data_IF_001571047996
#
_entry.id   IF_001571047996
#
_cell.length_a   1.000
_cell.length_b   1.000
_cell.length_c   1.000
_cell.angle_alpha   90.00
_cell.angle_beta   90.00
_cell.angle_gamma   90.00
#
_symmetry.space_group_name_H-M   'P 1'
#
loop_
_entity.id
_entity.type
_entity.pdbx_description
1 polymer ?
#
# COMPACT_ATOMS: atom_id res chain seq x y z
N UNK A 1 -17.12 -15.97 1.13
CA UNK A 1 -18.21 -16.57 1.41
C UNK A 1 -18.19 -17.11 3.01
N UNK A 2 -17.09 -17.99 3.14
CA UNK A 2 -16.77 -18.40 4.47
C UNK A 2 -16.94 -17.37 5.19
N UNK A 3 -16.14 -16.36 5.16
CA UNK A 3 -16.49 -15.29 6.40
C UNK A 3 -17.42 -14.91 6.47
N UNK A 4 -18.08 -14.47 5.33
CA UNK A 4 -19.56 -14.03 5.87
C UNK A 4 -20.48 -15.18 6.50
N UNK A 5 -20.63 -16.18 6.59
CA UNK A 5 -21.44 -17.75 6.63
C UNK A 5 -20.65 -17.53 8.36
N UNK A 6 -19.74 -17.51 8.71
CA UNK A 6 -19.75 -17.42 9.99
C UNK A 6 -19.28 -16.16 11.00
N UNK A 7 -20.24 -14.96 10.45
CA UNK A 7 -20.14 -13.95 10.69
C UNK A 7 -18.46 -12.80 11.39
N UNK A 8 -17.91 -13.50 10.75
CA UNK A 8 -16.45 -12.98 10.43
C UNK A 8 -16.49 -10.97 9.85
N UNK A 9 -17.39 -11.46 8.67
CA UNK A 9 -17.50 -9.77 7.81
C UNK A 9 -18.49 -9.52 7.08
N UNK A 10 -19.32 -8.89 7.33
CA UNK A 10 -20.44 -8.63 6.53
C UNK A 10 -20.54 -8.27 5.24
N UNK A 11 -20.04 -7.55 4.88
CA UNK A 11 -20.01 -6.72 3.65
C UNK A 11 -18.67 -6.50 2.56
N UNK A 12 -18.20 -7.91 1.55
CA UNK A 12 -16.55 -8.29 1.04
C UNK A 12 -16.17 -6.99 -0.08
N UNK A 13 -15.43 -6.78 -0.01
CA UNK A 13 -15.19 -6.13 -1.54
C UNK A 13 -13.91 -6.20 -2.16
N UNK A 14 -13.70 -6.86 -3.21
CA UNK A 14 -12.87 -7.65 -4.16
C UNK A 14 -12.44 -6.95 -4.73
N UNK A 15 -11.07 -5.98 -4.85
CA UNK A 15 -9.94 -5.23 -5.60
C UNK A 15 -9.41 -6.09 -6.55
N UNK A 16 -9.44 -5.96 -7.48
CA UNK A 16 -8.72 -6.84 -8.59
C UNK A 16 -8.14 -5.89 -9.88
N UNK A 17 -6.72 -6.72 -10.54
CA UNK A 17 -6.55 -5.97 -11.65
C UNK A 17 -7.84 -5.78 -12.56
N UNK A 18 -7.90 -4.44 -13.41
CA UNK A 18 -9.03 -3.92 -14.03
C UNK A 18 -8.96 -5.19 -15.29
N UNK A 19 -8.64 -5.72 -15.93
CA UNK A 19 -8.64 -6.66 -17.06
C UNK A 19 -9.21 -8.37 -16.28
N UNK A 20 -9.10 -8.34 -15.29
CA UNK A 20 -9.65 -9.51 -14.20
C UNK A 20 -10.97 -9.49 -13.61
N UNK A 21 -11.57 -8.59 -13.74
CA UNK A 21 -12.95 -8.43 -13.04
C UNK A 21 -14.00 -9.31 -13.36
N UNK A 22 -13.88 -10.00 -14.67
CA UNK A 22 -14.87 -10.77 -15.25
C UNK A 22 -14.46 -12.43 -14.71
N UNK A 23 -13.24 -12.74 -14.98
CA UNK A 23 -12.47 -13.79 -14.51
C UNK A 23 -12.77 -14.00 -12.83
N UNK A 24 -12.38 -13.18 -12.57
CA UNK A 24 -12.94 -13.30 -10.93
C UNK A 24 -14.34 -13.50 -10.49
N UNK A 25 -15.11 -12.90 -11.52
CA UNK A 25 -16.87 -13.33 -10.94
C UNK A 25 -17.10 -14.96 -11.55
N UNK A 26 -16.34 -15.00 -12.57
CA UNK A 26 -16.67 -16.55 -13.24
C UNK A 26 -16.10 -17.13 -12.01
N UNK A 27 -14.76 -17.54 -11.64
CA UNK A 27 -14.08 -18.14 -11.19
C UNK A 27 -14.62 -18.61 -9.19
N UNK A 28 -15.56 -17.35 -9.02
CA UNK A 28 -16.21 -17.31 -7.78
C UNK A 28 -17.53 -17.82 -8.10
N UNK A 29 -18.28 -17.75 -9.24
CA UNK A 29 -19.60 -18.32 -9.34
C UNK A 29 -19.40 -20.24 -9.69
N UNK A 30 -18.29 -20.18 -10.05
CA UNK A 30 -17.68 -21.92 -10.16
C UNK A 30 -17.35 -22.25 -8.42
N UNK A 31 -17.11 -21.56 -7.73
CA UNK A 31 -16.62 -22.32 -6.30
C UNK A 31 -18.35 -21.94 -5.71
N UNK A 32 -18.99 -21.16 -5.66
CA UNK A 32 -20.23 -20.77 -5.05
C UNK A 32 -21.18 -20.53 -6.12
N UNK A 33 -21.68 -21.25 -6.72
CA UNK A 33 -23.08 -21.24 -7.90
C UNK A 33 -24.05 -20.27 -7.22
N UNK A 34 -24.80 -20.34 -6.24
CA UNK A 34 -25.62 -19.42 -5.70
C UNK A 34 -25.10 -18.13 -4.98
N UNK A 35 -23.97 -17.66 -5.52
CA UNK A 35 -23.87 -16.82 -4.55
C UNK A 35 -24.46 -14.78 -5.03
N UNK A 36 -24.75 -14.19 -4.49
CA UNK A 36 -25.22 -13.20 -5.06
C UNK A 36 -23.45 -12.01 -5.18
N UNK A 37 -23.24 -12.14 -6.63
CA UNK A 37 -22.74 -11.27 -6.36
C UNK A 37 -22.44 -10.07 -7.38
N UNK A 38 -21.87 -8.51 -6.93
CA UNK A 38 -21.98 -7.36 -7.90
C UNK A 38 -20.56 -7.27 -7.91
N UNK A 39 -20.41 -7.04 -9.87
CA UNK A 39 -19.53 -6.82 -10.01
C UNK A 39 -19.42 -5.68 -11.14
N UNK A 40 -18.52 -4.64 -10.85
CA UNK A 40 -18.09 -3.71 -11.71
C UNK A 40 -17.77 -3.41 -13.28
N UNK A 41 -18.47 -2.46 -14.07
CA UNK A 41 -18.28 -2.36 -15.17
C UNK A 41 -17.49 -0.97 -15.46
N UNK A 42 -17.11 -0.93 -16.57
CA UNK A 42 -16.34 0.76 -16.70
C UNK A 42 -17.32 1.75 -17.11
N UNK A 43 -18.70 1.71 -16.81
CA UNK A 43 -19.80 2.62 -17.23
C UNK A 43 -20.14 2.89 -15.90
N UNK A 44 -19.88 1.70 -15.53
CA UNK A 44 -20.61 2.13 -13.20
C UNK A 44 -19.83 3.08 -12.81
N UNK A 45 -18.74 3.50 -13.01
CA UNK A 45 -17.84 4.18 -12.49
C UNK A 45 -17.39 5.67 -13.34
N UNK A 46 -18.25 5.69 -14.60
CA UNK A 46 -18.86 7.43 -14.89
C UNK A 46 -19.26 8.42 -14.36
N UNK A 47 -19.17 9.73 -14.55
CA UNK A 47 -19.56 10.80 -13.09
C UNK A 47 -21.00 10.28 -13.15
N UNK A 48 -21.57 10.42 -14.08
CA UNK A 48 -23.37 10.09 -14.07
C UNK A 48 -23.58 8.88 -13.00
N UNK A 49 -23.22 7.64 -13.73
CA UNK A 49 -23.40 6.11 -12.67
C UNK A 49 -22.69 6.32 -11.59
N UNK A 50 -21.38 6.61 -11.14
CA UNK A 50 -20.76 6.24 -10.14
C UNK A 50 -21.52 6.47 -8.78
N UNK A 51 -22.16 7.39 -8.57
CA UNK A 51 -22.95 7.57 -7.23
C UNK A 51 -24.14 6.38 -7.06
N UNK A 52 -25.09 5.99 -8.01
CA UNK A 52 -26.13 5.19 -8.32
C UNK A 52 -25.43 3.73 -8.05
N UNK A 53 -23.94 3.60 -8.89
CA UNK A 53 -23.47 2.12 -8.32
C UNK A 53 -23.09 2.07 -7.15
N UNK A 54 -22.10 3.00 -6.22
CA UNK A 54 -22.21 2.92 -5.01
C UNK A 54 -23.07 3.37 -4.24
N UNK A 55 -24.42 3.59 -4.30
CA UNK A 55 -25.13 3.24 -3.43
C UNK A 55 -25.95 1.93 -3.75
N UNK A 56 -26.07 1.27 -4.85
CA UNK A 56 -26.24 -0.08 -4.71
C UNK A 56 -25.15 -1.27 -3.88
N UNK A 57 -24.10 -0.76 -4.06
CA UNK A 57 -23.31 -1.37 -3.07
C UNK A 57 -23.44 -0.97 -1.27
N UNK A 58 -24.03 0.16 -1.16
CA UNK A 58 -24.87 0.41 0.52
C UNK A 58 -25.41 -0.13 1.03
N UNK A 59 -26.44 -0.48 0.12
CA UNK A 59 -28.08 -0.43 0.08
C UNK A 59 -28.31 -2.11 0.23
N UNK A 60 -27.23 -2.83 -0.86
CA UNK A 60 -27.55 -4.50 -1.67
C UNK A 60 -27.03 -5.21 -0.65
N UNK A 61 -27.31 -6.59 -0.08
CA UNK A 61 -26.72 -7.80 0.53
C UNK A 61 -26.20 -8.63 -0.46
N UNK A 62 -24.88 -8.21 -0.76
CA UNK A 62 -24.00 -8.92 -1.94
C UNK A 62 -23.29 -9.97 -0.77
N UNK A 63 -22.59 -11.45 -1.23
CA UNK A 63 -21.85 -12.02 -0.96
C UNK A 63 -20.01 -11.53 -1.35
N UNK A 64 -20.14 -11.38 -2.77
CA UNK A 64 -19.21 -10.18 -3.07
C UNK A 64 -19.48 -9.33 -3.57
N UNK A 65 -18.60 -8.43 -3.75
CA UNK A 65 -18.63 -7.04 -4.39
C UNK A 65 -16.91 -7.37 -5.18
N UNK A 66 -16.92 -7.03 -6.61
CA UNK A 66 -15.57 -7.25 -7.23
C UNK A 66 -15.88 -6.00 -8.32
N UNK A 67 -14.44 -5.01 -7.99
CA UNK A 67 -14.34 -3.87 -8.56
C UNK A 67 -12.72 -4.21 -8.65
N UNK A 68 -12.26 -3.09 -10.45
CA UNK A 68 -10.91 -3.13 -10.65
C UNK A 68 -10.31 -1.74 -9.72
N UNK A 69 -9.07 -2.06 -9.52
CA UNK A 69 -8.21 -1.18 -8.83
C UNK A 69 -8.87 0.49 -9.48
N UNK A 70 -8.61 0.75 -10.88
CA UNK A 70 -9.04 2.17 -10.91
C UNK A 70 -10.47 2.24 -10.81
N UNK A 71 -11.38 1.46 -10.39
CA UNK A 71 -12.35 2.28 -9.94
C UNK A 71 -12.45 1.55 -8.77
N UNK A 72 -11.62 1.62 -7.75
CA UNK A 72 -11.40 1.86 -6.17
C UNK A 72 -11.03 2.66 -6.01
N UNK A 73 -9.85 3.71 -6.64
CA UNK A 73 -9.50 5.00 -6.70
C UNK A 73 -10.53 5.78 -6.55
N UNK A 74 -11.37 5.69 -7.07
CA UNK A 74 -12.32 6.86 -7.98
C UNK A 74 -13.70 6.82 -6.39
N UNK A 75 -13.59 5.61 -5.23
CA UNK A 75 -14.36 5.99 -4.22
C UNK A 75 -13.88 6.45 -3.34
N UNK A 76 -13.94 8.08 -3.03
CA UNK A 76 -13.51 9.13 -1.62
C UNK A 76 -13.64 8.33 -0.86
N UNK A 77 -12.32 8.46 0.46
CA UNK A 77 -13.03 8.84 1.75
C UNK A 77 -13.50 10.05 2.09
N UNK A 78 -14.22 10.10 2.93
CA UNK A 78 -15.05 11.15 3.60
C UNK A 78 -14.20 12.33 4.12
N UNK A 79 -14.47 13.87 4.20
CA UNK A 79 -13.56 15.08 4.23
C UNK A 79 -13.04 14.98 5.34
N UNK A 80 -13.76 14.55 6.33
CA UNK A 80 -13.51 14.77 7.83
C UNK A 80 -12.70 13.57 8.09
N UNK A 81 -12.67 12.49 7.50
CA UNK A 81 -11.59 11.57 8.34
C UNK A 81 -10.23 11.95 7.17
N UNK A 82 -10.47 12.12 6.23
CA UNK A 82 -9.35 12.43 5.18
C UNK A 82 -8.24 13.51 6.08
N UNK A 83 -9.57 14.73 6.26
CA UNK A 83 -8.59 16.08 7.44
C UNK A 83 -8.00 15.56 8.76
N UNK A 84 -8.63 14.34 9.19
CA UNK A 84 -8.02 14.34 10.79
C UNK A 84 -6.74 13.00 10.79
N UNK A 85 -6.80 12.58 9.08
CA UNK A 85 -5.97 11.34 9.27
C UNK A 85 -4.49 12.84 8.42
N UNK A 86 -4.42 13.81 7.62
CA UNK A 86 -3.70 14.54 7.17
C UNK A 86 -3.12 15.46 8.61
N UNK A 87 -4.36 15.71 9.30
CA UNK A 87 -3.44 16.33 10.69
C UNK A 87 -2.51 15.53 11.50
N UNK A 88 -3.22 14.35 11.55
CA UNK A 88 -1.88 13.45 12.29
C UNK A 88 -0.89 13.21 11.93
N UNK A 89 -0.64 12.89 10.86
CA UNK A 89 0.42 13.11 9.80
C UNK A 89 1.22 14.78 10.21
N UNK A 90 0.61 15.32 9.99
CA UNK A 90 1.25 16.59 10.10
C UNK A 90 1.81 16.53 11.48
N UNK A 91 1.32 16.39 12.53
CA UNK A 91 1.63 16.52 13.80
C UNK A 91 2.74 15.67 14.41
N UNK A 92 2.91 14.16 13.72
CA UNK A 92 3.69 13.54 13.82
C UNK A 92 5.23 13.88 13.09
N UNK A 93 5.16 15.00 12.26
CA UNK A 93 6.47 15.32 11.74
C UNK A 93 6.63 16.35 12.38
N UNK A 94 5.95 17.13 13.19
CA UNK A 94 6.07 18.02 13.86
C UNK A 94 6.90 17.80 14.74
N UNK A 95 6.45 16.21 15.90
CA UNK A 95 7.22 16.09 16.57
C UNK A 95 8.79 15.60 16.46
N UNK A 96 8.61 14.74 14.39
CA UNK A 96 10.04 14.13 14.72
C UNK A 96 10.82 15.88 14.11
N UNK A 97 10.34 17.01 14.18
CA UNK A 97 10.97 18.14 13.86
C UNK A 97 11.87 18.37 15.27
N UNK A 98 11.25 18.52 16.08
CA UNK A 98 11.13 19.26 17.16
C UNK A 98 11.96 17.89 17.94
N UNK A 99 12.29 16.96 18.21
CA UNK A 99 13.05 16.15 18.23
C UNK A 99 14.50 15.70 17.31
N UNK A 100 14.55 16.13 16.01
CA UNK A 100 15.67 16.76 15.61
C UNK A 100 16.29 17.73 15.61
N UNK A 101 15.53 18.60 16.04
CA UNK A 101 16.65 20.30 16.54
C UNK A 101 16.89 19.45 17.77
N UNK A 102 16.49 19.03 18.81
CA UNK A 102 16.71 18.85 20.08
C UNK A 102 18.32 17.87 20.22
N UNK A 103 18.52 16.90 18.91
CA UNK A 103 19.10 15.92 18.74
C UNK A 103 20.36 16.52 18.05
N UNK A 104 20.67 17.89 17.56
CA UNK A 104 21.24 19.08 17.12
C UNK A 104 21.37 18.47 15.24
N UNK A 105 20.28 17.56 14.62
CA UNK A 105 20.12 17.14 13.41
C UNK A 105 20.39 18.06 12.00
N UNK A 106 21.48 17.92 11.11
CA UNK A 106 21.79 18.45 10.25
C UNK A 106 20.41 19.52 9.60
N UNK A 107 20.90 20.79 9.49
CA UNK A 107 19.55 21.93 9.02
C UNK A 107 19.00 21.41 7.75
N UNK A 108 19.75 20.35 7.38
CA UNK A 108 19.36 20.18 5.49
C UNK A 108 17.71 19.39 6.18
N UNK A 109 18.08 18.30 6.94
CA UNK A 109 17.26 17.05 7.66
C UNK A 109 15.14 18.08 7.89
N UNK A 110 16.40 18.82 8.50
CA UNK A 110 14.55 19.66 9.50
C UNK A 110 14.14 20.56 8.19
N UNK A 111 14.72 21.02 7.23
CA UNK A 111 14.35 21.39 6.01
C UNK A 111 13.82 20.83 5.00
N UNK A 112 13.98 19.25 5.30
CA UNK A 112 12.94 18.34 4.53
C UNK A 112 11.81 18.03 4.75
N UNK A 113 12.22 17.85 6.42
CA UNK A 113 10.40 17.72 7.20
C UNK A 113 9.93 18.88 6.95
N UNK A 114 10.12 20.16 6.97
CA UNK A 114 9.44 20.95 7.11
C UNK A 114 8.56 21.23 5.61
N UNK A 115 9.37 20.75 4.10
CA UNK A 115 9.17 20.56 3.00
C UNK A 115 7.62 19.51 2.90
N UNK A 116 7.82 18.28 3.55
CA UNK A 116 7.01 17.24 3.33
C UNK A 116 5.31 17.61 4.27
N UNK A 117 6.23 18.60 5.97
CA UNK A 117 5.02 19.16 6.32
C UNK A 117 4.01 20.06 5.62
N UNK A 118 4.35 21.29 4.74
CA UNK A 118 4.29 22.18 3.92
C UNK A 118 3.40 21.30 2.64
N UNK A 119 3.36 20.45 2.09
CA UNK A 119 2.98 19.47 1.21
C UNK A 119 1.74 19.15 1.61
N UNK A 120 2.13 18.32 3.29
CA UNK A 120 0.58 17.81 3.58
C UNK A 120 -0.60 19.24 3.86
N UNK A 121 0.19 20.10 4.40
CA UNK A 121 -0.62 21.51 4.64
C UNK A 121 -1.59 22.12 3.45
N UNK A 122 -0.47 21.92 2.61
CA UNK A 122 -1.66 22.41 1.38
C UNK A 122 -2.46 21.37 0.36
N UNK A 123 -2.44 19.95 1.24
CA UNK A 123 -3.15 18.90 0.55
C UNK A 123 -4.87 18.97 1.56
N UNK A 124 -4.28 19.65 2.75
CA UNK A 124 -5.46 19.70 3.91
C UNK A 124 -6.00 21.23 3.72
N UNK A 125 -5.90 22.36 3.08
CA UNK A 125 -5.86 23.57 2.95
C UNK A 125 -7.10 23.27 1.35
N UNK A 126 -6.26 22.27 0.29
CA UNK A 126 -7.37 21.96 -0.55
C UNK A 126 -8.45 21.46 -0.32
N UNK A 127 -8.55 20.11 0.43
CA UNK A 127 -9.43 19.49 1.02
C UNK A 127 -10.74 20.37 1.41
N UNK A 128 -10.48 21.28 2.66
CA UNK A 128 -11.45 22.35 2.98
C UNK A 128 -11.77 23.13 1.75
N UNK A 129 -11.34 23.43 0.95
CA UNK A 129 -11.97 24.19 -0.56
C UNK A 129 -12.79 23.08 -1.34
N UNK A 130 -12.68 22.07 -1.64
CA UNK A 130 -13.54 20.96 -2.05
C UNK A 130 -14.85 20.36 -1.44
N UNK A 131 -14.85 20.45 -0.49
CA UNK A 131 -15.55 20.13 0.86
C UNK A 131 -17.25 20.23 0.29
N UNK A 132 -16.89 22.01 -0.62
CA UNK A 132 -18.40 22.48 -0.52
C UNK A 132 -19.25 21.46 -2.20
N UNK A 133 -18.53 20.60 -2.79
CA UNK A 133 -18.69 19.73 -3.92
C UNK A 133 -19.26 18.59 -4.70
N UNK A 134 -19.05 17.95 -3.34
CA UNK A 134 -18.95 16.75 -3.94
C UNK A 134 -20.00 15.83 -2.96
N UNK A 135 -21.36 15.87 -3.55
CA UNK A 135 -22.19 14.90 -3.22
C UNK A 135 -21.60 13.39 -3.48
N UNK A 136 -20.73 13.31 -3.16
CA UNK A 136 -20.22 11.29 -3.73
C UNK A 136 -20.36 10.63 -2.55
N UNK A 137 -21.13 9.40 -2.94
CA UNK A 137 -21.03 8.24 -1.74
C UNK A 137 -19.70 7.64 -1.46
N UNK A 138 -19.19 8.03 0.01
CA UNK A 138 -17.73 7.95 0.46
C UNK A 138 -17.71 6.60 0.91
N UNK A 139 -16.49 5.69 1.02
CA UNK A 139 -15.94 4.55 1.40
C UNK A 139 -16.74 3.93 2.64
N UNK A 140 -16.68 5.14 3.68
CA UNK A 140 -17.42 4.69 4.89
C UNK A 140 -18.66 4.19 4.70
N UNK A 141 -19.43 5.10 4.15
CA UNK A 141 -20.83 4.62 3.75
C UNK A 141 -21.57 3.75 3.08
N UNK A 142 -20.05 2.66 2.14
CA UNK A 142 -20.47 1.24 1.71
C UNK A 142 -20.73 0.69 2.56
N UNK A 143 -20.52 0.71 3.66
CA UNK A 143 -20.41 -0.14 4.58
C UNK A 143 -20.00 -1.60 4.27
N UNK A 144 -19.17 -1.36 3.94
CA UNK A 144 -17.71 -2.61 3.71
C UNK A 144 -16.67 -2.38 4.86
N UNK A 145 -16.73 -3.52 5.07
CA UNK A 145 -16.12 -4.40 6.41
C UNK A 145 -14.90 -5.27 6.39
N UNK A 146 -14.97 -5.57 5.14
CA UNK A 146 -13.84 -6.11 4.31
C UNK A 146 -12.90 -6.05 3.09
N UNK A 147 -11.63 -6.28 2.48
CA UNK A 147 -11.04 -6.12 1.86
C UNK A 147 -10.39 -7.05 1.00
N UNK A 148 -10.42 -7.41 0.20
CA UNK A 148 -9.53 -8.41 -0.71
C UNK A 148 -8.48 -7.49 -1.95
N UNK A 149 -7.81 -7.73 -1.14
CA UNK A 149 -6.70 -6.77 -2.62
C UNK A 149 -5.58 -7.94 -3.73
N UNK A 150 -6.24 -7.80 -4.35
CA UNK A 150 -4.98 -8.29 -5.60
C UNK A 150 -3.87 -7.78 -5.91
N UNK A 151 -2.94 -8.21 -6.17
CA UNK A 151 -1.78 -7.61 -6.65
C UNK A 151 -1.58 -6.53 -5.94
N UNK A 152 -1.53 -6.20 -4.22
CA UNK A 152 -1.38 -5.26 -3.46
C UNK A 152 0.15 -4.71 -4.00
N UNK A 153 0.73 -4.93 -4.74
CA UNK A 153 2.11 -4.48 -4.54
C UNK A 153 1.83 -3.30 -5.72
N UNK A 154 1.12 -3.00 -6.65
CA UNK A 154 0.76 -1.66 -6.94
C UNK A 154 0.53 -0.55 -6.10
N UNK A 155 0.52 -1.10 -4.52
CA UNK A 155 0.19 0.21 -3.71
C UNK A 155 1.79 0.13 -3.00
N UNK A 156 2.64 -0.48 -3.30
CA UNK A 156 3.87 0.21 -2.64
C UNK A 156 4.44 1.31 -2.47
N UNK A 157 4.52 2.26 -2.66
CA UNK A 157 4.49 3.84 -3.26
C UNK A 157 4.11 4.63 -2.16
N UNK A 158 4.27 4.00 -1.14
CA UNK A 158 3.63 5.24 0.34
C UNK A 158 5.02 5.51 0.74
N UNK A 159 4.58 7.25 1.36
CA UNK A 159 5.92 7.59 1.62
C UNK A 159 6.44 7.16 2.96
N UNK A 160 7.34 7.34 2.96
CA UNK A 160 8.11 6.95 4.18
C UNK A 160 9.07 8.32 4.05
N UNK A 161 9.17 9.10 5.69
CA UNK A 161 9.21 9.95 5.79
C UNK A 161 10.48 9.30 6.70
N UNK A 162 11.60 10.10 6.28
CA UNK A 162 13.29 9.54 6.92
C UNK A 162 14.11 10.55 6.93
N UNK A 163 15.04 10.69 8.05
CA UNK A 163 16.20 11.79 8.26
C UNK A 163 17.19 10.88 6.98
N UNK A 164 17.30 9.88 6.17
CA UNK A 164 18.57 9.46 5.91
C UNK A 164 18.62 9.55 4.37
N UNK A 165 20.07 9.99 4.60
CA UNK A 165 20.35 11.29 3.00
C UNK A 165 20.56 10.26 1.74
N UNK A 166 20.43 10.63 0.74
CA UNK A 166 21.23 9.65 -0.28
C UNK A 166 20.97 8.31 -0.52
N UNK A 167 20.08 7.40 0.37
CA UNK A 167 19.97 6.51 0.53
C UNK A 167 18.79 5.76 -0.43
N UNK A 168 19.23 4.89 -1.57
CA UNK A 168 18.76 4.56 -2.87
C UNK A 168 16.98 3.80 -2.56
N UNK A 169 16.04 3.50 -3.08
CA UNK A 169 15.19 2.95 -2.45
C UNK A 169 14.01 3.27 -1.57
N UNK A 170 14.05 4.55 -0.99
CA UNK A 170 13.27 5.14 0.29
C UNK A 170 12.65 6.31 -0.74
N UNK A 171 11.12 6.04 -0.81
CA UNK A 171 10.70 6.68 -1.58
C UNK A 171 9.69 7.96 -0.33
N UNK A 172 10.37 9.51 -1.19
CA UNK A 172 9.71 10.30 0.02
C UNK A 172 8.44 11.00 -1.12
N UNK A 173 8.33 10.49 -2.44
CA UNK A 173 7.36 11.14 -2.84
C UNK A 173 6.32 9.87 -3.17
N UNK A 174 5.09 10.38 -2.78
CA UNK A 174 3.92 9.23 -2.51
C UNK A 174 2.88 9.23 -3.96
N UNK A 175 2.63 8.35 -3.68
CA UNK A 175 1.53 7.63 -4.87
C UNK A 175 0.24 8.18 -4.39
N UNK A 176 -0.71 8.94 -5.00
CA UNK A 176 -2.15 9.01 -4.42
C UNK A 176 -2.90 8.17 -4.02
N UNK A 177 -2.80 6.88 -5.02
CA UNK A 177 -3.50 5.84 -4.82
C UNK A 177 -2.98 4.52 -3.87
N UNK A 178 -1.53 5.03 -3.15
CA UNK A 178 -1.18 4.68 -1.97
C UNK A 178 -1.49 5.40 -0.78
N UNK A 179 -1.91 6.12 -0.96
CA UNK A 179 -2.39 7.68 0.32
C UNK A 179 -3.79 7.02 0.50
N UNK A 180 -4.32 6.80 -0.63
CA UNK A 180 -5.82 6.24 -0.48
C UNK A 180 -6.24 4.82 -0.18
N UNK A 181 -5.51 4.15 -0.39
CA UNK A 181 -5.70 2.96 0.50
C UNK A 181 -5.38 2.95 1.27
N UNK A 182 -4.07 4.02 2.08
CA UNK A 182 -3.54 3.88 3.48
C UNK A 182 -4.86 4.06 4.30
N UNK A 183 -5.34 5.45 4.33
CA UNK A 183 -6.53 6.40 4.61
C UNK A 183 -7.82 5.08 4.79
N UNK A 184 -7.93 3.98 4.14
CA UNK A 184 -8.91 3.00 3.82
C UNK A 184 -8.90 2.26 4.75
N UNK A 185 -7.40 1.68 4.88
CA UNK A 185 -6.73 0.58 5.60
C UNK A 185 -7.19 1.12 7.22
N UNK A 186 -6.27 2.30 7.40
CA UNK A 186 -6.85 2.74 8.89
C UNK A 186 -8.28 2.80 9.23
N UNK A 187 -8.90 2.64 8.70
CA UNK A 187 -10.68 2.97 8.82
C UNK A 187 -11.15 1.92 8.85
N UNK A 188 -10.85 0.45 7.95
CA UNK A 188 -11.02 -1.02 7.79
C UNK A 188 -10.34 -1.25 9.75
N UNK A 189 -9.37 -0.97 9.88
CA UNK A 189 -8.47 -1.38 11.43
C UNK A 189 -9.18 -0.65 12.27
N UNK A 190 -10.00 0.23 12.15
CA UNK A 190 -10.92 0.90 13.45
C UNK A 190 -12.09 0.19 13.58
N UNK A 191 -12.38 0.20 12.52
CA UNK A 191 -14.05 -0.71 12.98
C UNK A 191 -13.79 -2.63 12.99
N UNK A 192 -12.70 -2.51 12.67
CA UNK A 192 -12.80 -4.29 13.11
C UNK A 192 -12.11 -4.96 13.53
N UNK A 193 -11.05 -3.96 14.21
CA UNK A 193 -9.85 -4.79 15.14
C UNK A 193 -8.86 -5.13 14.09
N UNK A 194 -8.37 -4.64 12.81
CA UNK A 194 -7.18 -5.32 12.27
C UNK A 194 -7.72 -6.56 11.86
N UNK A 195 -9.05 -6.72 11.03
CA UNK A 195 -9.65 -8.12 10.58
C UNK A 195 -9.83 -7.81 9.24
N UNK A 196 -9.82 -6.38 8.75
CA UNK A 196 -10.63 -5.59 7.82
C UNK A 196 -9.96 -5.92 6.39
N UNK A 197 -8.50 -6.16 6.34
CA UNK A 197 -7.30 -6.02 5.15
C UNK A 197 -6.61 -7.41 4.84
N UNK A 198 -6.98 -8.00 3.69
CA UNK A 198 -6.33 -9.03 2.72
C UNK A 198 -5.49 -8.64 1.64
N UNK A 199 -4.28 -8.87 1.80
CA UNK A 199 -3.74 -9.02 0.76
C UNK A 199 -2.95 -10.10 -0.18
N UNK A 200 -3.15 -9.70 -1.38
CA UNK A 200 -2.48 -10.98 -2.23
C UNK A 200 -1.47 -10.18 -2.92
N UNK A 201 -0.39 -11.08 -3.41
CA UNK A 201 0.66 -10.33 -4.26
C UNK A 201 1.93 -11.65 -4.26
N UNK A 202 2.54 -11.80 -5.45
CA UNK A 202 3.12 -12.49 -5.81
C UNK A 202 4.45 -11.92 -5.80
N UNK A 203 4.76 -10.90 -5.24
CA UNK A 203 6.09 -9.93 -5.22
C UNK A 203 5.76 -8.68 -4.38
N UNK A 204 5.73 -9.00 -2.60
CA UNK A 204 5.66 -8.45 -1.99
C UNK A 204 7.12 -7.28 -1.69
N UNK A 205 8.06 -7.75 -2.03
CA UNK A 205 9.20 -6.82 -1.90
C UNK A 205 9.73 -7.64 -3.58
N UNK A 206 9.60 -6.20 -4.03
CA UNK A 206 10.51 -6.27 -5.47
C UNK A 206 11.32 -5.23 -5.52
N UNK A 207 11.86 -4.03 -5.19
CA UNK A 207 12.68 -3.18 -5.63
C UNK A 207 13.75 -2.49 -3.99
N UNK A 208 13.05 -2.57 -3.35
CA UNK A 208 13.33 -2.43 -1.90
C UNK A 208 13.14 -3.17 -0.78
N UNK A 209 13.62 -2.88 0.51
CA UNK A 209 13.34 -3.55 1.69
C UNK A 209 12.33 -2.34 2.48
N UNK A 210 12.15 -1.03 2.07
CA UNK A 210 11.20 -0.46 2.16
C UNK A 210 9.69 -0.64 1.71
N UNK A 211 9.58 -1.52 0.65
CA UNK A 211 8.35 -2.08 0.62
C UNK A 211 7.81 -3.48 1.91
N UNK A 212 8.54 -3.80 2.70
CA UNK A 212 8.04 -4.45 3.44
C UNK A 212 7.66 -3.75 4.80
N UNK A 213 8.40 -2.11 4.60
CA UNK A 213 7.91 -1.57 6.01
C UNK A 213 6.47 -1.09 5.20
N UNK A 214 6.25 -1.02 4.47
CA UNK A 214 5.01 -0.61 3.81
C UNK A 214 4.03 -1.03 4.00
N UNK A 215 4.16 -2.66 3.96
CA UNK A 215 3.23 -4.01 4.30
C UNK A 215 2.90 -3.75 5.26
N UNK A 216 3.74 -4.00 6.36
CA UNK A 216 3.72 -3.57 7.54
C UNK A 216 2.75 -2.60 8.06
N UNK A 217 3.27 -1.34 7.66
CA UNK A 217 1.85 0.43 7.72
C UNK A 217 0.73 -0.52 7.42
N UNK A 218 0.48 -1.15 6.52
CA UNK A 218 -0.51 -1.39 5.96
C UNK A 218 -1.47 -2.52 6.92
N UNK A 219 -0.59 -3.26 7.34
CA UNK A 219 -1.52 -4.77 7.62
C UNK A 219 -0.66 -4.95 9.55
N UNK A 220 -0.46 -4.44 9.84
CA UNK A 220 0.58 -4.25 11.60
C UNK A 220 0.72 -2.97 11.91
N UNK A 221 -0.15 -2.23 11.65
CA UNK A 221 -0.05 -0.71 11.79
C UNK A 221 -0.19 -0.38 13.38
N UNK A 222 -0.73 -1.11 14.37
CA UNK A 222 -1.05 -0.98 15.78
C UNK A 222 0.15 -1.76 16.88
N UNK A 223 0.65 -2.83 16.26
CA UNK A 223 2.27 -3.45 15.91
C UNK A 223 3.15 -2.70 16.21
N UNK A 224 3.55 -2.28 14.72
CA UNK A 224 4.23 -1.05 14.99
C UNK A 224 4.19 0.38 15.91
N UNK A 225 3.14 1.02 16.13
CA UNK A 225 3.08 1.86 17.44
C UNK A 225 3.14 0.94 18.77
N UNK A 226 2.62 0.28 19.49
CA UNK A 226 2.93 -0.29 20.50
C UNK A 226 4.36 -0.51 20.24
N UNK A 227 5.32 -1.11 19.52
CA UNK A 227 7.09 -0.83 19.30
C UNK A 227 7.40 -0.02 19.42
N UNK A 228 7.17 1.32 18.95
CA UNK A 228 7.74 2.46 18.50
C UNK A 228 8.31 2.29 17.10
N UNK A 229 7.92 1.73 16.23
CA UNK A 229 8.45 1.04 14.95
C UNK A 229 7.60 1.93 14.12
N UNK A 230 6.95 2.67 14.25
CA UNK A 230 5.89 3.60 13.45
C UNK A 230 6.61 4.58 12.29
N UNK A 231 7.71 5.14 13.09
CA UNK A 231 8.37 6.11 12.59
C UNK A 231 9.44 5.16 11.42
N UNK A 232 9.81 5.33 10.04
CA UNK A 232 10.34 4.71 9.58
C UNK A 232 12.00 4.76 9.78
N UNK A 233 13.10 5.52 10.03
CA UNK A 233 14.23 6.11 11.17
C UNK A 233 14.18 4.93 12.31
N UNK A 234 13.21 4.52 12.77
CA UNK A 234 13.16 3.63 14.48
C UNK A 234 12.84 2.01 13.76
N UNK A 235 12.20 2.33 12.58
CA UNK A 235 11.89 0.39 12.17
C UNK A 235 13.02 0.26 11.40
N UNK A 236 13.85 0.95 10.24
CA UNK A 236 15.04 0.80 9.67
C UNK A 236 16.28 0.80 10.43
N UNK A 237 16.38 1.23 11.71
CA UNK A 237 17.78 1.22 12.49
C UNK A 237 17.15 -0.36 13.10
N UNK A 238 15.96 -0.79 13.60
CA UNK A 238 16.07 -1.98 13.69
C UNK A 238 16.49 -3.36 13.19
N UNK A 239 15.99 -3.09 11.78
CA UNK A 239 15.88 -4.32 10.82
C UNK A 239 16.92 -4.04 9.31
N UNK A 240 17.11 -2.75 9.64
CA UNK A 240 17.82 -2.25 8.10
C UNK A 240 19.50 -2.01 8.02
N UNK A 241 20.19 -2.22 7.16
CA UNK A 241 21.41 -1.83 7.04
C UNK A 241 21.70 -0.95 5.87
N UNK A 242 22.56 -0.19 5.34
CA UNK A 242 22.62 0.35 4.01
C UNK A 242 24.11 0.29 4.03
N UNK A 243 24.00 -0.08 2.44
CA UNK A 243 25.24 -0.47 2.11
C UNK A 243 25.94 0.56 1.33
N UNK A 244 26.81 0.87 0.45
CA UNK A 244 27.28 1.73 -0.25
C UNK A 244 28.30 0.97 -0.84
N UNK A 245 27.87 0.94 -2.19
CA UNK A 245 28.80 0.20 -3.49
C UNK A 245 29.18 1.34 -4.53
N UNK A 246 29.87 1.24 -5.28
CA UNK A 246 30.37 1.64 -6.21
C UNK A 246 29.83 1.09 -7.64
N UNK A 247 29.29 2.54 -7.95
CA UNK A 247 28.09 1.95 -9.22
C UNK A 247 28.80 2.45 -10.97
N UNK A 248 28.65 2.13 -11.70
CA UNK A 248 28.45 2.78 -13.25
C UNK A 248 27.61 4.15 -13.21
N UNK A 249 28.23 5.47 -13.26
CA UNK A 249 27.28 6.18 -13.61
C UNK A 249 26.51 6.20 -14.76
N UNK A 250 25.02 6.45 -14.48
CA UNK A 250 24.75 6.51 -15.49
C UNK A 250 24.55 7.12 -17.20
N UNK A 251 25.09 8.17 -17.30
CA UNK A 251 25.66 8.29 -18.38
C UNK A 251 27.04 7.85 -18.84
N UNK A 252 27.12 6.50 -18.23
CA UNK A 252 28.68 5.94 -18.65
C UNK A 252 29.63 6.85 -18.55
N UNK A 253 29.89 7.18 -18.03
CA UNK A 253 31.31 7.96 -17.88
C UNK A 253 31.94 7.97 -16.33
N UNK A 254 32.37 7.10 -15.76
CA UNK A 254 32.79 7.32 -14.77
C UNK A 254 32.19 6.31 -13.28
N UNK A 255 32.25 6.22 -12.12
CA UNK A 255 31.90 5.37 -11.15
C UNK A 255 31.18 6.76 -10.16
N UNK A 256 30.50 6.64 -9.72
CA UNK A 256 29.91 7.08 -8.11
C UNK A 256 29.63 6.26 -7.57
N UNK A 257 29.76 6.52 -6.19
CA UNK A 257 29.15 6.10 -4.79
C UNK A 257 27.64 6.12 -4.86
N UNK A 258 27.13 5.05 -4.49
CA UNK A 258 25.25 4.66 -3.88
C UNK A 258 25.41 4.20 -3.22
N UNK A 259 24.67 4.73 -1.98
CA UNK A 259 24.09 4.02 -0.53
C UNK A 259 22.63 3.87 -0.56
N UNK A 260 22.78 2.41 -0.64
CA UNK A 260 21.27 1.72 -0.52
C UNK A 260 20.92 1.05 0.71
N UNK A 261 19.45 0.92 1.06
CA UNK A 261 18.88 0.32 2.02
C UNK A 261 18.84 -1.37 1.64
N UNK A 262 19.63 -2.01 1.61
CA UNK A 262 20.35 -2.99 0.59
C UNK A 262 20.25 -4.01 1.53
N UNK A 263 20.09 -4.29 3.11
CA UNK A 263 20.60 -6.33 4.06
C UNK A 263 19.67 -5.47 4.91
N UNK A 264 18.74 -6.72 5.41
CA UNK A 264 18.22 -6.97 7.15
C UNK A 264 19.04 -7.46 7.98
N UNK A 265 18.50 -6.67 8.68
CA UNK A 265 19.36 -6.81 10.35
C UNK A 265 18.05 -7.31 10.93
N UNK A 266 18.69 -8.25 11.77
CA UNK A 266 17.41 -8.74 13.20
C UNK A 266 16.50 -9.23 12.39
N UNK A 267 16.66 -10.24 11.01
CA UNK A 267 15.89 -10.50 10.27
C UNK A 267 14.95 -11.50 10.83
N UNK A 268 15.02 -12.88 11.67
CA UNK A 268 14.46 -14.00 12.43
C UNK A 268 13.48 -12.82 12.83
N UNK A 269 13.28 -11.60 14.09
CA UNK A 269 13.10 -11.08 14.66
C UNK A 269 11.88 -10.14 13.64
N UNK A 270 11.88 -9.89 12.17
CA UNK A 270 11.43 -9.07 11.58
C UNK A 270 10.04 -10.40 11.08
N UNK A 271 11.02 -11.22 10.33
CA UNK A 271 10.26 -12.24 9.88
C UNK A 271 9.03 -13.18 10.98
N UNK A 272 9.27 -13.09 12.12
CA UNK A 272 8.49 -13.44 13.30
C UNK A 272 7.77 -12.79 13.25
N UNK A 273 7.57 -11.62 13.16
CA UNK A 273 6.46 -9.84 12.89
C UNK A 273 5.73 -9.85 11.93
N UNK A 274 6.27 -10.38 10.89
CA UNK A 274 5.35 -10.54 9.32
C UNK A 274 4.72 -11.88 9.78
N UNK A 275 5.38 -12.62 9.51
CA UNK A 275 4.15 -14.02 9.57
C UNK A 275 3.12 -14.07 10.84
N UNK A 276 2.96 -13.02 11.50
CA UNK A 276 1.47 -13.39 12.25
C UNK A 276 0.50 -12.82 11.29
N UNK A 277 1.21 -12.23 10.50
CA UNK A 277 0.05 -11.04 9.50
C UNK A 277 -0.08 -11.77 8.17
N UNK A 278 0.86 -12.85 7.58
CA UNK A 278 1.50 -13.41 6.58
C UNK A 278 1.23 -14.62 6.22
N UNK A 279 0.71 -15.16 5.18
CA UNK A 279 1.11 -16.67 4.87
C UNK A 279 2.26 -16.73 3.93
N UNK A 280 3.29 -17.24 3.57
CA UNK A 280 4.24 -17.38 2.98
C UNK A 280 4.14 -18.55 1.94
N UNK A 281 3.99 -18.70 0.95
CA UNK A 281 4.32 -19.95 -0.28
C UNK A 281 5.29 -19.32 -0.77
N UNK A 282 6.16 -20.31 -0.91
CA UNK A 282 7.58 -20.51 -2.33
C UNK A 282 7.51 -21.44 -3.22
N UNK A 283 7.56 -21.47 -4.02
CA UNK A 283 7.71 -22.19 -5.07
C UNK A 283 8.36 -23.67 -5.23
N UNK A 284 9.09 -23.78 -3.70
CA UNK A 284 9.39 -24.65 -3.81
C UNK A 284 8.27 -25.73 -3.01
N UNK A 285 7.72 -24.59 -1.97
CA UNK A 285 6.51 -25.25 -1.02
C UNK A 285 5.08 -26.32 -1.75
N UNK A 286 4.88 -25.44 -2.59
CA UNK A 286 3.97 -25.56 -3.09
C UNK A 286 3.95 -26.58 -4.43
N UNK A 287 5.54 -27.42 -4.58
CA UNK A 287 5.48 -28.67 -5.50
C UNK A 287 4.75 -28.59 -7.16
N UNK A 288 4.49 -27.42 -7.31
CA UNK A 288 3.68 -27.39 -8.88
C UNK A 288 4.59 -27.85 -9.75
N UNK A 289 3.58 -28.28 -10.98
CA UNK A 289 4.56 -29.22 -11.90
C UNK A 289 4.56 -27.87 -12.74
N UNK A 290 5.83 -27.67 -12.94
CA UNK A 290 6.28 -26.52 -14.02
C UNK A 290 7.25 -27.03 -14.53
N UNK A 291 7.26 -26.78 -16.43
CA UNK A 291 7.91 -27.12 -17.48
C UNK A 291 9.35 -27.43 -16.80
N UNK A 292 10.30 -28.29 -17.12
CA UNK A 292 11.81 -28.27 -17.48
C UNK A 292 12.37 -27.12 -18.43
N UNK A 293 12.80 -26.51 -17.63
CA UNK A 293 13.73 -25.18 -18.65
C UNK A 293 14.63 -25.61 -18.90
N UNK A 294 14.87 -25.21 -20.09
CA UNK A 294 17.10 -25.74 -20.32
C UNK A 294 17.12 -24.13 -20.73
N UNK A 295 17.96 -23.71 -20.12
CA UNK A 295 18.51 -22.65 -20.54
C UNK A 295 20.00 -22.17 -21.26
N UNK A 296 20.01 -21.54 -22.05
CA UNK A 296 21.25 -21.72 -23.20
C UNK A 296 21.71 -20.05 -23.74
N UNK A 297 23.32 -20.13 -22.42
CA UNK A 297 23.86 -18.88 -22.79
C UNK A 297 24.56 -18.41 -24.29
N UNK A 298 23.87 -17.03 -24.91
CA UNK A 298 24.53 -16.87 -26.05
C UNK A 298 25.27 -15.83 -26.46
N UNK A 299 26.58 -15.67 -26.31
CA UNK A 299 27.51 -14.79 -26.42
C UNK A 299 27.58 -13.97 -27.75
N UNK A 300 26.77 -13.08 -27.52
CA UNK A 300 27.03 -12.35 -29.19
C UNK A 300 28.68 -11.56 -29.26
N UNK A 301 29.16 -11.74 -29.73
CA UNK A 301 30.53 -10.89 -30.11
C UNK A 301 30.05 -9.47 -31.02
N UNK A 302 30.19 -8.75 -30.41
CA UNK A 302 29.63 -7.46 -31.10
C UNK A 302 31.27 -6.86 -31.78
N UNK A 303 31.65 -7.71 -33.36
CA UNK A 303 32.65 -6.79 -34.33
C UNK A 303 32.42 -5.14 -34.46
N UNK A 304 32.91 -4.46 -34.03
CA UNK A 304 33.19 -2.90 -33.76
C UNK A 304 33.81 -3.43 -35.59
N UNK A 305 33.30 -2.57 -36.78
CA UNK A 305 34.00 -2.11 -37.90
C UNK A 305 34.37 -0.72 -37.08
#
# INVERSE_FOLDING_TARGET
MESKRLGLCQKSLFVVPNHLTEQWASEFLQLYPSANILVATKKDFEAKNRKRFCGRIATGDYDAIIIGHSQFEKIPMSVERQRKILQKQIDEIMDGISQAKRDRAENFTIKQMERSRKQIQAKLEKLNDQSRKDDLVTFEELGVDRIFMDEAHYYKNLAAYSKMRNVGGISQTEAQKSSDLYMKCRYLDEITGGRGIIFATGTPISNSMVEMYTLQRYLQYHLLESQGLLHFDAWASTFGETVTAIELAPEGSGYRAKTRFARFYNLPELMAMFKEVADIQTADMLNLPVPKANFHSVVLILLLN
#
